data_IF_460994180263
#
_entry.id   IF_460994180263
#
_cell.length_a   1.000
_cell.length_b   1.000
_cell.length_c   1.000
_cell.angle_alpha   90.00
_cell.angle_beta   90.00
_cell.angle_gamma   90.00
#
_symmetry.space_group_name_H-M   'P 1'
#
loop_
_entity.id
_entity.type
_entity.pdbx_description
1 polymer ?
#
# COMPACT_ATOMS: atom_id res chain seq x y z
N UNK A 1 -9.39 -13.41 25.85
CA UNK A 1 -9.66 -12.80 24.85
C UNK A 1 -9.10 -11.99 24.42
N UNK A 2 -9.21 -12.29 22.62
CA UNK A 2 -8.74 -11.30 22.15
C UNK A 2 -8.39 -11.50 20.35
N UNK A 3 -7.91 -10.37 19.90
CA UNK A 3 -7.94 -10.67 18.64
C UNK A 3 -6.70 -10.20 17.89
N UNK A 4 -5.87 -11.19 17.11
CA UNK A 4 -4.82 -11.38 16.62
C UNK A 4 -4.54 -11.44 15.21
N UNK A 5 -3.72 -10.57 14.38
CA UNK A 5 -3.59 -10.48 12.80
C UNK A 5 -2.07 -10.67 12.86
N UNK A 6 -2.17 -11.24 11.69
CA UNK A 6 -0.33 -12.01 11.86
C UNK A 6 -0.59 -12.10 10.23
N UNK A 7 0.98 -11.75 9.33
CA UNK A 7 1.32 -12.15 8.31
C UNK A 7 2.46 -13.32 8.21
N UNK A 8 3.05 -13.57 7.29
CA UNK A 8 3.94 -14.57 7.12
C UNK A 8 4.80 -14.36 5.65
N UNK A 9 5.84 -13.74 6.00
CA UNK A 9 6.46 -13.35 4.71
C UNK A 9 7.90 -14.46 4.87
N UNK A 10 8.28 -15.21 4.04
CA UNK A 10 9.50 -16.19 3.87
C UNK A 10 9.74 -16.41 4.76
N UNK A 11 8.74 -17.40 5.79
CA UNK A 11 8.48 -17.86 6.45
C UNK A 11 9.00 -17.23 8.06
N UNK A 12 9.03 -16.08 7.86
CA UNK A 12 8.86 -14.99 9.52
C UNK A 12 7.63 -15.11 9.44
N UNK A 13 7.05 -14.60 10.94
CA UNK A 13 5.88 -14.35 11.20
C UNK A 13 5.79 -12.99 11.73
N UNK A 14 5.06 -11.93 10.95
CA UNK A 14 5.10 -10.78 12.15
C UNK A 14 3.41 -10.73 12.61
N UNK A 15 3.43 -10.16 13.84
CA UNK A 15 1.87 -9.83 14.73
C UNK A 15 1.90 -8.55 14.49
N UNK A 16 0.45 -7.94 13.41
CA UNK A 16 0.21 -7.07 13.63
C UNK A 16 -0.41 -6.01 14.90
N UNK A 17 -0.33 -5.15 15.34
CA UNK A 17 -1.19 -3.94 16.06
C UNK A 17 -1.96 -3.72 16.06
N UNK A 18 -3.57 -4.26 16.41
CA UNK A 18 -4.43 -4.34 16.65
C UNK A 18 -5.10 -3.10 17.28
N UNK A 19 -5.65 -2.02 16.68
CA UNK A 19 -6.62 -0.78 17.13
C UNK A 19 -7.84 -0.42 17.02
N UNK A 20 -7.99 -0.51 18.69
CA UNK A 20 -7.94 -0.36 20.13
C UNK A 20 -7.58 -1.38 20.46
N UNK A 21 -6.60 -1.54 21.31
CA UNK A 21 -6.41 -3.00 22.12
C UNK A 21 -7.62 -3.61 22.35
N UNK A 22 -8.01 -4.95 22.23
CA UNK A 22 -8.87 -5.55 22.23
C UNK A 22 -9.44 -5.46 23.56
N UNK A 23 -10.81 -4.99 23.46
CA UNK A 23 -12.14 -4.89 24.71
C UNK A 23 -13.36 -5.20 23.91
N UNK A 24 -13.79 -6.54 25.32
CA UNK A 24 -15.39 -7.04 24.99
C UNK A 24 -16.29 -5.80 24.14
N UNK A 25 -16.23 -4.86 24.58
CA UNK A 25 -17.51 -3.24 24.79
C UNK A 25 -16.59 -2.66 23.25
N UNK A 26 -15.92 -2.92 22.63
CA UNK A 26 -15.71 -2.44 21.61
C UNK A 26 -15.96 -3.22 20.63
N UNK A 27 -16.27 -2.88 19.13
CA UNK A 27 -16.76 -3.74 17.70
C UNK A 27 -15.94 -3.29 16.88
N UNK A 28 -15.24 -2.55 16.91
CA UNK A 28 -14.48 -1.79 15.88
C UNK A 28 -12.74 -1.75 15.93
N UNK A 29 -12.30 -2.12 15.08
CA UNK A 29 -10.88 -2.52 15.34
C UNK A 29 -10.37 -2.23 13.92
N UNK A 30 -9.04 -1.35 14.11
CA UNK A 30 -8.08 -1.42 12.55
C UNK A 30 -6.81 -2.17 12.79
N UNK A 31 -6.45 -2.43 11.85
CA UNK A 31 -5.05 -3.16 11.72
C UNK A 31 -4.03 -1.69 10.53
N UNK A 32 -2.86 -1.40 10.27
CA UNK A 32 -2.01 -1.18 9.30
C UNK A 32 -1.47 -2.45 8.55
N UNK A 33 -0.92 -2.50 7.70
CA UNK A 33 0.22 -3.61 7.48
C UNK A 33 0.71 -2.77 6.23
N UNK A 34 2.30 -3.25 5.97
CA UNK A 34 2.85 -2.74 4.81
C UNK A 34 2.07 -3.28 3.62
N UNK A 35 2.50 -2.27 2.29
CA UNK A 35 2.31 -3.07 0.72
C UNK A 35 2.71 -4.18 0.39
N UNK A 36 3.86 -4.82 0.90
CA UNK A 36 4.70 -5.74 0.84
C UNK A 36 3.73 -7.07 1.46
N UNK A 37 3.00 -6.83 2.63
CA UNK A 37 1.85 -7.54 3.04
C UNK A 37 0.69 -8.06 2.20
N UNK A 38 0.59 -9.09 1.65
CA UNK A 38 -1.24 -9.47 0.59
C UNK A 38 -1.48 -10.17 1.11
N UNK A 39 -1.45 -11.09 2.55
CA UNK A 39 -2.25 -12.33 2.95
C UNK A 39 -2.24 -11.72 4.74
N UNK A 40 -2.82 -12.00 5.07
CA UNK A 40 -2.80 -11.95 6.58
C UNK A 40 -4.14 -13.48 7.35
N UNK A 41 -3.55 -13.60 8.75
CA UNK A 41 -3.78 -14.56 8.96
C UNK A 41 -5.01 -13.72 10.25
N UNK A 42 -6.01 -14.01 10.55
CA UNK A 42 -7.03 -13.63 11.82
C UNK A 42 -7.07 -14.65 12.63
N UNK A 43 -6.78 -14.81 13.79
CA UNK A 43 -6.84 -15.48 14.81
C UNK A 43 -7.73 -14.97 15.84
N UNK A 44 -8.36 -15.74 16.94
CA UNK A 44 -9.02 -14.87 18.10
C UNK A 44 -9.26 -16.25 19.15
N UNK A 45 -9.50 -15.83 20.53
CA UNK A 45 -9.57 -16.46 21.55
C UNK A 45 -11.25 -16.20 22.31
N UNK A 46 -11.21 -17.81 22.55
CA UNK A 46 -12.73 -17.65 22.93
C UNK A 46 -12.97 -17.36 24.25
N UNK A 47 -13.87 -15.99 24.92
CA UNK A 47 -13.99 -15.88 26.09
C UNK A 47 -14.69 -17.11 27.18
N UNK A 48 -15.39 -17.86 26.49
CA UNK A 48 -15.87 -19.16 27.06
C UNK A 48 -16.17 -20.07 26.22
N UNK A 49 -15.82 -21.55 26.50
CA UNK A 49 -15.57 -22.65 25.99
C UNK A 49 -16.96 -22.85 24.84
N UNK A 50 -18.35 -22.30 25.39
CA UNK A 50 -19.32 -22.77 24.31
C UNK A 50 -19.89 -21.65 23.40
N UNK A 51 -19.03 -20.51 23.04
CA UNK A 51 -19.29 -19.79 22.20
C UNK A 51 -18.75 -20.71 20.12
N UNK A 52 -19.41 -20.14 19.81
CA UNK A 52 -19.44 -20.21 18.31
C UNK A 52 -18.18 -18.99 17.93
N UNK A 53 -17.04 -19.17 17.15
CA UNK A 53 -16.26 -17.72 16.86
C UNK A 53 -16.03 -18.02 15.24
N UNK A 54 -16.96 -17.15 13.88
CA UNK A 54 -16.47 -17.68 12.28
C UNK A 54 -15.76 -16.26 12.39
N UNK A 55 -15.17 -15.80 11.33
CA UNK A 55 -14.30 -14.95 10.84
C UNK A 55 -12.69 -15.31 10.92
N UNK A 56 -12.16 -16.52 11.78
CA UNK A 56 -10.75 -16.81 11.56
C UNK A 56 -10.56 -17.29 9.92
N UNK A 57 -8.82 -17.05 9.83
CA UNK A 57 -8.36 -17.88 9.03
C UNK A 57 -7.60 -16.88 7.81
N UNK A 58 -6.96 -17.10 6.96
CA UNK A 58 -6.55 -16.71 5.86
C UNK A 58 -7.56 -15.75 4.82
N UNK A 59 -6.92 -14.50 4.76
CA UNK A 59 -7.08 -13.68 3.97
C UNK A 59 -6.48 -12.90 3.18
N UNK A 60 -6.60 -12.71 1.40
CA UNK A 60 -5.81 -12.02 0.67
C UNK A 60 -6.19 -11.05 0.53
N UNK A 61 -5.27 -9.86 0.81
CA UNK A 61 -6.16 -8.35 0.93
C UNK A 61 -5.30 -7.62 -0.10
N UNK A 62 -6.18 -6.94 -0.39
CA UNK A 62 -6.15 -5.41 -1.76
C UNK A 62 -5.39 -4.45 -1.22
N UNK A 63 -5.22 -3.43 -1.87
CA UNK A 63 -5.01 -1.96 -1.20
C UNK A 63 -5.74 -1.54 -0.97
N UNK A 64 -5.52 -0.65 0.32
CA UNK A 64 -6.60 0.06 1.57
C UNK A 64 -7.18 -0.63 2.08
N UNK A 65 -8.60 -0.24 2.24
CA UNK A 65 -9.39 -1.05 3.17
C UNK A 65 -9.84 -2.44 3.50
N UNK A 66 -9.58 -3.57 3.70
CA UNK A 66 -10.34 -4.88 3.61
C UNK A 66 -10.97 -4.92 5.43
N UNK A 67 -12.20 -5.27 4.86
CA UNK A 67 -13.18 -5.31 5.94
C UNK A 67 -14.06 -6.71 6.54
N UNK A 68 -13.16 -6.87 7.92
CA UNK A 68 -13.30 -8.56 7.85
C UNK A 68 -14.33 -8.92 8.92
N UNK A 69 -15.26 -9.45 8.77
CA UNK A 69 -16.25 -9.33 10.03
C UNK A 69 -16.00 -10.51 11.19
N UNK A 70 -15.98 -10.36 12.44
CA UNK A 70 -15.44 -11.92 13.24
C UNK A 70 -16.54 -11.75 13.68
N UNK A 71 -17.30 -13.10 13.95
CA UNK A 71 -18.71 -13.22 14.39
C UNK A 71 -18.49 -14.04 15.45
N UNK A 72 -19.53 -13.42 17.19
CA UNK A 72 -19.09 -14.77 18.36
C UNK A 72 -20.81 -15.10 18.34
N UNK A 73 -21.33 -16.26 18.35
CA UNK A 73 -22.72 -16.80 18.68
C UNK A 73 -22.25 -17.24 20.22
N UNK A 74 -23.41 -16.75 21.25
CA UNK A 74 -23.22 -17.22 22.70
C UNK A 74 -24.35 -18.60 22.67
N UNK A 75 -23.84 -19.53 23.43
CA UNK A 75 -24.66 -20.98 24.02
C UNK A 75 -26.19 -20.34 23.47
N UNK A 76 -27.01 -19.49 24.06
CA UNK A 76 -28.14 -19.22 23.97
C UNK A 76 -28.46 -18.47 22.51
N UNK A 77 -27.55 -18.53 22.22
CA UNK A 77 -27.74 -17.76 20.48
C UNK A 77 -27.53 -16.57 20.06
N UNK A 78 -27.64 -15.60 21.31
CA UNK A 78 -26.76 -14.06 20.87
C UNK A 78 -26.05 -14.22 20.04
N UNK A 79 -25.84 -12.68 19.35
CA UNK A 79 -24.72 -12.91 18.24
C UNK A 79 -23.89 -11.38 18.55
N UNK A 80 -22.97 -10.95 18.48
CA UNK A 80 -21.84 -9.90 18.35
C UNK A 80 -21.12 -10.12 17.16
N UNK A 81 -20.66 -9.06 16.81
CA UNK A 81 -19.85 -8.90 15.70
C UNK A 81 -18.81 -7.68 15.95
N UNK A 82 -17.66 -8.13 15.49
CA UNK A 82 -16.40 -7.60 15.47
C UNK A 82 -15.86 -7.11 14.39
N UNK A 83 -15.82 -6.01 13.95
CA UNK A 83 -15.95 -5.42 12.99
C UNK A 83 -13.74 -5.53 12.71
N UNK A 84 -12.84 -6.05 11.54
CA UNK A 84 -11.60 -6.18 11.47
C UNK A 84 -11.54 -5.32 9.94
N UNK A 85 -11.12 -4.26 10.16
CA UNK A 85 -10.84 -3.18 8.84
C UNK A 85 -9.15 -3.53 8.70
N UNK A 86 -8.51 -4.18 8.02
CA UNK A 86 -7.06 -4.15 7.85
C UNK A 86 -6.60 -3.20 6.59
N UNK A 87 -6.05 -2.20 7.03
CA UNK A 87 -5.88 -1.48 5.77
C UNK A 87 -4.21 -1.46 5.29
N UNK A 88 -3.78 -2.08 3.96
CA UNK A 88 -3.07 -2.08 3.56
C UNK A 88 -2.79 -0.92 2.81
N UNK A 89 -1.32 -0.62 3.30
CA UNK A 89 -1.06 0.77 2.38
C UNK A 89 -0.57 0.66 0.96
N UNK A 90 -0.45 1.46 0.14
CA UNK A 90 -0.37 1.95 -1.45
C UNK A 90 0.99 1.54 -1.33
N UNK A 91 1.58 0.90 -2.28
CA UNK A 91 2.89 1.34 -3.29
C UNK A 91 3.20 1.91 -4.27
N UNK A 92 3.58 2.99 -4.13
CA UNK A 92 4.12 4.51 -4.73
C UNK A 92 5.25 4.30 -5.93
N UNK A 93 5.78 3.32 -5.44
CA UNK A 93 7.54 2.86 -6.13
C UNK A 93 6.96 2.78 -8.06
N UNK A 94 7.87 3.34 -8.44
CA UNK A 94 8.11 3.74 -9.97
C UNK A 94 9.39 2.36 -9.95
N UNK A 95 9.32 1.65 -11.21
CA UNK A 95 10.28 0.78 -11.59
C UNK A 95 11.34 1.55 -11.94
N UNK A 96 10.63 2.57 -12.97
CA UNK A 96 11.88 2.75 -13.74
C UNK A 96 11.76 4.87 -14.01
N UNK A 97 12.06 6.15 -13.90
CA UNK A 97 11.69 6.99 -14.49
C UNK A 97 12.87 7.51 -15.49
N UNK A 98 12.46 7.86 -16.51
CA UNK A 98 13.61 8.31 -17.81
C UNK A 98 13.14 9.65 -18.41
N UNK A 99 13.81 10.63 -18.72
CA UNK A 99 13.80 11.74 -19.66
C UNK A 99 14.80 11.20 -21.01
N UNK A 100 14.23 11.80 -22.15
CA UNK A 100 14.51 11.20 -23.44
C UNK A 100 14.34 12.21 -24.47
N UNK A 101 15.35 12.71 -25.68
CA UNK A 101 14.83 13.58 -26.50
C UNK A 101 15.24 12.75 -28.00
N UNK A 102 14.38 12.48 -29.26
CA UNK A 102 14.87 11.48 -30.32
C UNK A 102 15.45 10.46 -30.14
N UNK A 103 14.85 9.16 -29.25
CA UNK A 103 15.49 8.14 -28.66
C UNK A 103 16.73 8.57 -27.72
N UNK A 104 17.31 9.70 -27.36
CA UNK A 104 18.70 9.15 -26.57
C UNK A 104 17.89 9.93 -25.04
N UNK A 105 18.43 9.00 -24.13
CA UNK A 105 18.17 9.00 -22.44
C UNK A 105 18.85 9.65 -22.35
N UNK A 106 18.65 10.97 -21.53
CA UNK A 106 19.30 12.12 -20.41
C UNK A 106 19.57 11.48 -18.99
N UNK A 107 20.77 11.67 -18.76
CA UNK A 107 21.53 11.04 -17.13
C UNK A 107 19.95 12.39 -16.42
N UNK A 108 19.54 11.19 -15.38
CA UNK A 108 19.01 12.06 -14.26
C UNK A 108 19.72 12.05 -12.91
N UNK A 109 19.89 13.26 -12.42
CA UNK A 109 20.88 13.33 -10.72
C UNK A 109 19.98 13.87 -9.88
N UNK A 110 20.01 12.91 -8.73
CA UNK A 110 20.64 12.21 -7.98
C UNK A 110 20.25 10.94 -9.67
N UNK A 111 20.70 9.15 -9.49
CA UNK A 111 20.38 8.36 -9.85
C UNK A 111 18.79 8.01 -9.26
N UNK A 112 18.55 7.78 -10.14
CA UNK A 112 17.04 7.23 -9.48
C UNK A 112 17.02 6.04 -8.65
N UNK A 113 15.76 6.77 -7.31
CA UNK A 113 15.38 6.16 -6.04
C UNK A 113 14.50 6.01 -5.85
N UNK A 114 13.46 5.24 -5.31
CA UNK A 114 12.34 5.71 -4.00
C UNK A 114 12.00 6.57 -3.32
N UNK A 115 13.26 7.03 -2.95
CA UNK A 115 13.47 7.87 -1.38
C UNK A 115 14.50 9.36 -1.90
N UNK A 116 13.83 9.49 -3.08
CA UNK A 116 14.11 10.57 -3.59
C UNK A 116 12.99 11.06 -4.65
N UNK A 117 12.58 12.64 -4.76
CA UNK A 117 11.51 12.91 -5.20
C UNK A 117 11.96 14.54 -5.99
N UNK A 118 12.97 14.50 -6.11
CA UNK A 118 13.63 15.74 -6.75
C UNK A 118 14.78 15.12 -7.75
N UNK A 119 14.72 15.53 -8.82
CA UNK A 119 15.47 15.13 -9.91
C UNK A 119 16.07 16.30 -10.92
N UNK A 120 17.36 16.37 -11.32
CA UNK A 120 17.96 17.32 -12.40
C UNK A 120 17.82 16.23 -13.35
N UNK A 121 17.69 17.15 -14.76
CA UNK A 121 18.41 16.82 -16.26
C UNK A 121 18.88 17.95 -16.76
N UNK A 122 19.85 17.63 -17.55
CA UNK A 122 20.96 19.14 -18.19
C UNK A 122 20.72 18.22 -19.53
N UNK A 123 20.23 19.36 -20.19
CA UNK A 123 20.26 19.07 -22.04
C UNK A 123 20.66 20.30 -22.37
N UNK A 124 21.37 20.24 -24.21
CA UNK A 124 22.10 21.76 -24.49
C UNK A 124 20.85 22.13 -24.86
N UNK A 125 21.32 22.98 -25.82
CA UNK A 125 20.09 24.56 -25.97
C UNK A 125 19.60 24.06 -27.46
N UNK A 126 20.17 23.26 -27.81
CA UNK A 126 19.67 22.51 -29.51
C UNK A 126 18.11 21.21 -29.20
N UNK A 127 18.36 21.30 -28.11
CA UNK A 127 17.39 20.10 -27.71
C UNK A 127 15.75 21.48 -27.20
N UNK A 128 14.94 20.97 -27.74
CA UNK A 128 13.41 21.76 -27.76
C UNK A 128 12.11 21.30 -26.81
N UNK A 129 12.79 20.00 -27.00
CA UNK A 129 11.49 18.79 -26.12
C UNK A 129 12.14 17.98 -25.39
N UNK A 130 11.37 17.27 -24.23
CA UNK A 130 11.81 15.85 -23.94
C UNK A 130 10.57 15.42 -23.47
N UNK A 131 10.61 13.58 -23.57
CA UNK A 131 9.74 12.81 -23.14
C UNK A 131 10.33 12.20 -22.04
N UNK A 132 8.91 12.89 -20.67
CA UNK A 132 9.20 12.41 -19.55
C UNK A 132 8.61 10.90 -19.56
N UNK A 133 9.04 9.49 -18.53
CA UNK A 133 8.46 8.53 -19.08
C UNK A 133 8.99 7.66 -17.85
N UNK A 134 7.87 6.99 -16.78
CA UNK A 134 8.01 6.55 -16.09
C UNK A 134 7.32 5.16 -16.07
N UNK A 135 7.28 4.16 -15.48
CA UNK A 135 6.93 2.93 -14.97
C UNK A 135 6.55 2.71 -13.34
N UNK A 136 5.25 2.28 -13.31
CA UNK A 136 4.91 1.81 -12.18
C UNK A 136 5.52 0.26 -11.30
N UNK A 137 5.65 0.04 -10.17
CA UNK A 137 5.57 -1.04 -9.93
C UNK A 137 4.10 -1.60 -9.66
N UNK A 138 3.61 -0.85 -9.33
CA UNK A 138 2.11 -1.71 -9.17
C UNK A 138 1.00 -0.84 -10.25
N UNK A 139 0.35 -2.09 -10.90
CA UNK A 139 -0.60 -1.78 -12.02
C UNK A 139 -1.46 -0.72 -11.52
N UNK A 140 -2.16 -1.16 -10.64
CA UNK A 140 -3.30 -0.59 -10.02
C UNK A 140 -3.05 0.64 -9.55
N UNK A 141 -1.94 1.87 -9.56
CA UNK A 141 -2.16 2.96 -9.04
C UNK A 141 -2.37 3.68 -10.60
N UNK A 142 -2.25 4.99 -10.60
CA UNK A 142 -2.06 6.11 -11.72
C UNK A 142 -0.94 6.74 -11.68
N UNK A 143 -0.33 7.07 -12.86
CA UNK A 143 0.38 8.44 -12.66
C UNK A 143 0.18 9.66 -13.58
N UNK A 144 0.17 10.79 -13.46
CA UNK A 144 -0.20 11.56 -13.79
C UNK A 144 1.08 12.35 -13.90
N UNK A 145 1.92 13.62 -15.33
CA UNK A 145 2.41 14.16 -16.01
C UNK A 145 4.07 13.89 -16.82
N UNK A 146 3.44 12.19 -17.41
CA UNK A 146 4.12 11.91 -18.06
C UNK A 146 3.63 12.69 -19.86
N UNK A 147 4.77 11.90 -20.34
CA UNK A 147 4.13 13.32 -21.70
C UNK A 147 5.86 13.77 -22.15
N UNK A 148 5.21 14.47 -23.82
CA UNK A 148 6.05 15.53 -23.89
C UNK A 148 6.37 16.69 -23.35
N UNK A 149 7.21 17.50 -23.25
CA UNK A 149 7.39 18.90 -22.90
C UNK A 149 8.38 19.32 -23.79
N UNK A 150 7.66 20.65 -23.98
CA UNK A 150 8.40 22.15 -24.53
C UNK A 150 9.32 22.73 -23.68
N UNK A 151 10.36 22.62 -24.06
CA UNK A 151 11.25 23.52 -22.94
C UNK A 151 11.88 25.01 -23.34
N UNK A 152 11.85 25.41 -22.30
CA UNK A 152 12.31 27.44 -22.49
C UNK A 152 13.49 27.17 -21.94
N UNK A 153 14.64 27.84 -22.32
CA UNK A 153 15.78 28.36 -21.90
C UNK A 153 15.57 28.70 -20.48
N UNK A 154 16.61 28.06 -19.55
CA UNK A 154 16.69 27.72 -18.56
C UNK A 154 15.97 26.48 -17.62
N UNK A 155 15.35 26.96 -16.37
CA UNK A 155 14.94 25.73 -15.42
C UNK A 155 13.50 25.73 -16.30
N UNK A 156 13.33 24.12 -16.49
CA UNK A 156 11.57 23.71 -17.06
C UNK A 156 11.49 23.14 -15.57
N UNK A 157 10.13 23.01 -14.69
CA UNK A 157 10.19 22.09 -13.57
C UNK A 157 8.91 21.32 -13.98
N UNK A 158 8.87 19.94 -14.10
CA UNK A 158 7.96 19.21 -14.48
C UNK A 158 7.39 18.14 -13.11
N UNK A 159 6.09 17.91 -13.25
CA UNK A 159 5.85 17.08 -11.76
C UNK A 159 5.31 16.23 -12.37
N UNK A 160 5.77 14.98 -11.64
CA UNK A 160 5.31 13.97 -11.77
C UNK A 160 4.29 13.63 -10.28
N UNK A 161 2.61 12.73 -10.05
CA UNK A 161 1.84 12.77 -9.62
C UNK A 161 1.44 11.48 -9.38
N UNK A 162 1.84 10.18 -8.53
CA UNK A 162 1.98 8.87 -8.18
C UNK A 162 0.28 8.65 -7.43
N UNK A 163 -0.87 7.94 -8.07
CA UNK A 163 -1.95 7.97 -6.99
C UNK A 163 -2.37 6.68 -7.33
#
# INVERSE_FOLDING_TARGET
NGITVKSTKNGVETIHAVTPSFDSLVNNYTVNVPSTISEVTISTVKGQVMQNITGNGSYILEYGENIIPIIVTSENGSINTYQVTINREFDFELLALTVSHDGTIYPITPNYSNDVFEYNVSVGNEVKDVLVSATLKETLNDISGLGEYELNTGNNDITLTVS
#
